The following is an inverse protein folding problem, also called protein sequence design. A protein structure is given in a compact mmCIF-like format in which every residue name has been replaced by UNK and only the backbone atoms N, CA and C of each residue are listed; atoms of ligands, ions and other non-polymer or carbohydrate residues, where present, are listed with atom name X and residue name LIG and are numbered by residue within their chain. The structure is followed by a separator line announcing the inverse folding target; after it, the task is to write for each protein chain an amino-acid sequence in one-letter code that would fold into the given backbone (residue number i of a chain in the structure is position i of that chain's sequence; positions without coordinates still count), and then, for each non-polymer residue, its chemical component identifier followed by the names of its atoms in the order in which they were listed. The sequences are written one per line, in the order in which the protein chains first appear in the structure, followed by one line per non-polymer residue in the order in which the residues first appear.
data_IF_455492003485
#
_entry.id   IF_455492003485
#
_cell.length_a   1.000
_cell.length_b   1.000
_cell.length_c   1.000
_cell.angle_alpha   90.00
_cell.angle_beta   90.00
_cell.angle_gamma   90.00
#
_symmetry.space_group_name_H-M   'P 1'
#
loop_
_entity.id
_entity.type
_entity.pdbx_description
1 polymer ?
#
# COMPACT_ATOMS: atom_id res chain seq x y z
N UNK A 1 -18.64 2.47 -13.25
CA UNK A 1 -17.26 2.52 -13.90
C UNK A 1 -16.42 1.50 -13.54
N UNK A 2 -16.30 -0.13 -13.90
CA UNK A 2 -15.86 -1.82 -13.60
C UNK A 2 -14.43 -0.88 -12.81
N UNK A 3 -14.16 -0.46 -12.03
CA UNK A 3 -12.29 -0.43 -11.30
C UNK A 3 -12.17 -1.99 -11.82
N UNK A 4 -11.30 -1.62 -13.04
CA UNK A 4 -10.24 -3.19 -13.31
C UNK A 4 -9.85 -3.88 -11.96
N UNK A 5 -10.11 -4.04 -10.63
CA UNK A 5 -9.48 -4.41 -9.64
C UNK A 5 -10.48 -5.92 -9.26
N UNK A 6 -9.70 -6.97 -9.37
CA UNK A 6 -9.69 -8.13 -8.89
C UNK A 6 -10.80 -8.01 -7.28
N UNK A 7 -11.70 -8.08 -6.93
CA UNK A 7 -12.13 -8.68 -5.58
C UNK A 7 -12.27 -9.86 -5.04
N UNK A 8 -11.41 -9.72 -3.99
CA UNK A 8 -11.69 -11.03 -3.36
C UNK A 8 -12.04 -11.11 -1.83
N UNK A 9 -13.19 -11.37 -1.80
CA UNK A 9 -13.36 -11.90 -0.27
C UNK A 9 -13.19 -13.18 0.50
N UNK A 10 -12.76 -12.94 1.58
CA UNK A 10 -12.59 -14.14 2.76
C UNK A 10 -13.07 -13.78 4.04
N UNK A 11 -13.86 -14.88 4.60
CA UNK A 11 -14.78 -14.80 5.15
C UNK A 11 -13.61 -15.76 6.57
N UNK A 12 -13.29 -14.58 7.74
CA UNK A 12 -12.21 -15.57 8.63
C UNK A 12 -13.23 -16.73 9.38
N UNK A 13 -14.24 -16.06 9.72
CA UNK A 13 -15.20 -16.82 10.51
C UNK A 13 -15.59 -18.30 10.47
N UNK A 14 -15.78 -18.25 8.98
CA UNK A 14 -15.77 -20.19 8.44
C UNK A 14 -14.35 -20.32 7.94
N UNK A 15 -13.14 -19.86 8.71
CA UNK A 15 -11.70 -20.22 8.49
C UNK A 15 -11.16 -19.84 7.51
N UNK A 16 -11.38 -19.79 6.24
CA UNK A 16 -11.35 -18.84 5.40
C UNK A 16 -10.01 -17.72 5.55
N UNK A 17 -8.87 -17.81 5.73
CA UNK A 17 -7.61 -16.99 5.66
C UNK A 17 -6.86 -16.51 4.54
N UNK A 18 -7.04 -17.19 2.95
CA UNK A 18 -5.88 -17.75 2.28
C UNK A 18 -6.85 -17.74 1.07
N UNK A 19 -6.42 -17.34 -0.06
CA UNK A 19 -6.87 -17.56 -1.26
C UNK A 19 -5.40 -17.10 -2.25
N UNK A 20 -5.12 -18.43 -2.97
CA UNK A 20 -3.94 -19.15 -3.60
C UNK A 20 -2.71 -18.10 -2.39
N UNK A 21 -2.09 -16.99 -2.78
CA UNK A 21 -0.90 -16.74 -2.36
C UNK A 21 -0.91 -15.96 -0.96
N UNK A 22 -2.41 -14.93 -1.28
CA UNK A 22 -2.86 -14.27 -0.44
C UNK A 22 -3.97 -14.58 1.14
N UNK A 23 -2.62 -13.59 1.81
CA UNK A 23 -3.38 -14.24 3.09
C UNK A 23 -3.68 -12.79 4.06
N UNK A 24 -5.02 -13.51 4.18
CA UNK A 24 -6.02 -12.32 5.38
C UNK A 24 -4.96 -11.40 6.32
N UNK A 25 -3.85 -12.26 6.70
CA UNK A 25 -2.97 -11.56 7.84
C UNK A 25 -1.83 -10.75 7.06
N UNK A 26 -1.67 -10.96 6.48
CA UNK A 26 -0.48 -10.23 5.53
C UNK A 26 -0.89 -9.16 4.85
N UNK A 27 -2.20 -8.78 4.10
CA UNK A 27 -2.94 -7.59 3.84
C UNK A 27 -3.40 -6.90 4.66
N UNK A 28 -4.14 -7.37 6.04
CA UNK A 28 -4.12 -6.70 7.44
C UNK A 28 -2.74 -6.00 7.63
N UNK A 29 -1.70 -6.63 8.04
CA UNK A 29 -0.86 -6.11 8.03
C UNK A 29 0.23 -5.01 7.33
N UNK A 30 0.00 -4.99 5.87
CA UNK A 30 0.30 -4.39 5.42
C UNK A 30 -0.75 -2.62 4.88
N UNK A 31 -2.10 -2.83 5.71
CA UNK A 31 -2.96 -2.03 5.56
C UNK A 31 -2.19 -0.99 7.06
N UNK A 32 -2.09 -2.11 8.00
CA UNK A 32 -2.22 -1.62 9.32
C UNK A 32 -0.83 -0.73 9.35
N UNK A 33 0.28 -0.76 8.48
CA UNK A 33 1.94 -0.69 8.43
C UNK A 33 1.34 1.07 7.52
N UNK A 34 0.40 1.03 6.58
CA UNK A 34 0.37 2.16 5.79
C UNK A 34 -0.34 2.98 6.31
N UNK A 35 -1.43 2.71 7.51
CA UNK A 35 -2.09 3.87 8.45
C UNK A 35 -0.88 4.22 9.16
N UNK A 36 -0.18 3.70 10.37
CA UNK A 36 1.04 4.12 10.97
C UNK A 36 1.74 4.74 10.33
N UNK A 37 2.48 4.63 8.84
CA UNK A 37 2.92 5.76 8.33
C UNK A 37 2.41 6.83 7.74
N UNK A 38 1.42 6.68 7.14
CA UNK A 38 0.13 7.84 7.11
C UNK A 38 0.18 8.58 8.39
N UNK A 39 0.12 8.08 9.81
CA UNK A 39 -0.35 9.28 11.14
C UNK A 39 1.09 10.06 10.91
N UNK A 40 1.65 10.17 10.31
CA UNK A 40 2.74 11.19 10.12
C UNK A 40 2.48 12.22 9.66
N UNK A 41 1.75 12.53 8.57
CA UNK A 41 1.06 13.60 7.90
C UNK A 41 0.11 13.93 8.45
N UNK A 42 -0.02 15.16 9.10
CA UNK A 42 -1.64 15.48 9.74
C UNK A 42 -2.41 16.21 8.71
N UNK A 43 -3.01 15.41 7.97
CA UNK A 43 -4.24 15.80 6.85
C UNK A 43 -3.97 15.80 5.55
N UNK A 44 -3.64 14.61 4.53
CA UNK A 44 -3.26 14.96 3.78
C UNK A 44 -4.82 14.62 2.59
N UNK A 45 -5.00 15.20 1.77
CA UNK A 45 -6.20 15.34 0.77
C UNK A 45 -6.17 13.66 0.15
N UNK A 46 -7.53 12.74 -0.33
CA UNK A 46 -7.34 11.55 0.02
C UNK A 46 -7.02 11.76 -1.65
N UNK A 47 -6.90 12.61 -2.43
CA UNK A 47 -6.72 12.72 -4.22
C UNK A 47 -5.36 12.40 -3.99
N UNK A 48 -4.46 12.32 -3.01
CA UNK A 48 -3.07 12.64 -3.20
C UNK A 48 -2.45 11.25 -2.43
N UNK A 49 -3.46 10.30 -2.58
CA UNK A 49 -2.89 8.99 -1.73
C UNK A 49 -2.22 8.09 -2.83
N UNK A 50 -2.48 8.02 -3.97
CA UNK A 50 -2.09 7.12 -5.03
C UNK A 50 -0.41 8.10 -5.20
N UNK A 51 -0.63 8.81 -4.99
CA UNK A 51 1.34 9.39 -5.03
C UNK A 51 1.82 9.58 -3.58
N UNK A 52 1.26 8.97 -2.33
CA UNK A 52 2.37 8.75 -1.22
C UNK A 52 2.05 7.33 -1.33
N UNK A 53 1.28 6.36 -1.44
CA UNK A 53 1.31 5.13 -1.71
C UNK A 53 2.95 4.44 -3.32
N UNK A 54 2.99 5.70 -4.24
CA UNK A 54 3.74 5.39 -4.83
C UNK A 54 5.46 5.71 -3.64
N UNK A 55 5.60 6.10 -3.45
CA UNK A 55 6.40 7.07 -2.42
C UNK A 55 7.02 6.22 -1.46
N UNK A 56 6.02 5.58 -0.71
CA UNK A 56 5.68 4.76 0.46
C UNK A 56 6.18 3.53 -0.27
N UNK A 57 6.27 2.63 -1.03
CA UNK A 57 6.70 1.48 -2.15
C UNK A 57 8.07 1.94 -2.77
N UNK A 58 8.47 3.29 -2.94
CA UNK A 58 9.80 3.44 -3.20
C UNK A 58 10.73 3.23 -2.39
N UNK A 59 10.58 4.16 -0.62
CA UNK A 59 10.91 3.92 0.22
C UNK A 59 11.70 2.33 0.91
N UNK A 60 10.13 1.70 0.77
CA UNK A 60 10.49 0.45 1.08
C UNK A 60 10.81 -0.71 0.24
N UNK A 61 11.42 0.00 -0.82
CA UNK A 61 12.08 -0.97 -1.85
C UNK A 61 13.66 -0.59 -1.62
N UNK A 62 13.75 0.77 -1.83
CA UNK A 62 15.45 0.95 -1.71
C UNK A 62 15.97 1.65 -0.73
N UNK A 63 15.10 1.96 0.35
CA UNK A 63 15.47 2.35 1.68
C UNK A 63 16.66 3.35 1.78
N UNK A 64 17.67 3.02 2.75
CA UNK A 64 19.34 4.22 2.04
C UNK A 64 19.43 3.92 1.19
N UNK A 65 19.40 3.31 -0.16
CA UNK A 65 19.70 3.15 -1.75
C UNK A 65 19.38 4.64 -2.39
N UNK A 66 18.06 4.54 -1.54
CA UNK A 66 17.21 5.35 -2.22
C UNK A 66 18.10 7.59 -2.36
N UNK A 67 18.39 7.86 -4.14
CA UNK A 67 18.92 8.74 -4.55
C UNK A 67 17.88 9.78 -4.54
N UNK A 68 18.01 11.04 -4.73
CA UNK A 68 16.88 11.98 -5.44
C UNK A 68 16.62 12.06 -6.44
N UNK A 69 17.64 11.21 -7.64
CA UNK A 69 17.01 10.61 -9.00
C UNK A 69 15.52 9.86 -8.87
N UNK A 70 16.00 8.85 -8.06
CA UNK A 70 15.08 7.91 -8.24
C UNK A 70 13.81 8.54 -7.09
N UNK A 71 13.68 9.40 -6.07
CA UNK A 71 12.75 9.72 -5.97
C UNK A 71 11.76 10.90 -7.18
N UNK A 72 12.27 11.38 -7.46
CA UNK A 72 11.88 12.23 -8.50
C UNK A 72 11.30 10.81 -9.63
N UNK A 73 11.45 10.39 -9.69
CA UNK A 73 11.59 8.95 -11.50
C UNK A 73 10.34 8.76 -10.58
N UNK A 74 10.26 8.26 -9.49
CA UNK A 74 8.94 7.41 -8.76
C UNK A 74 7.67 8.18 -8.47
N UNK A 75 8.00 9.58 -8.35
CA UNK A 75 6.65 10.16 -8.16
C UNK A 75 5.87 10.93 -9.07
N UNK A 76 6.60 10.17 -10.53
CA UNK A 76 5.98 10.64 -11.87
C UNK A 76 5.21 9.49 -12.57
N UNK A 77 5.04 8.58 -12.06
CA UNK A 77 4.82 7.22 -12.57
C UNK A 77 3.62 6.75 -12.09
#
# INVERSE_FOLDING_TARGET
AQTGITQMALVASHGERTIGCYHTQNVNAYQSHFKGWMARFKGVASKYLPSYLGWRRIIERDGERLTPRQCLAGAMS
#
